data_IF_551563115654
#
_entry.id   IF_551563115654
#
_cell.length_a   1.000
_cell.length_b   1.000
_cell.length_c   1.000
_cell.angle_alpha   90.00
_cell.angle_beta   90.00
_cell.angle_gamma   90.00
#
_symmetry.space_group_name_H-M   'P 1'
#
loop_
_entity.id
_entity.type
_entity.pdbx_description
1 polymer ?
#
# COMPACT_ATOMS: atom_id res chain seq x y z
N UNK A 1 12.39 1.49 -14.12
CA UNK A 1 11.13 0.46 -13.79
C UNK A 1 10.49 0.14 -12.02
N UNK A 2 9.67 0.40 -11.59
CA UNK A 2 9.81 -0.42 -10.43
C UNK A 2 8.93 -1.13 -10.05
N UNK A 3 9.52 -1.88 -8.93
CA UNK A 3 8.32 -3.10 -8.10
C UNK A 3 6.56 -2.87 -7.94
N UNK A 4 6.22 -1.66 -7.81
CA UNK A 4 5.34 -0.90 -7.54
C UNK A 4 4.71 -0.55 -8.83
N UNK A 5 3.68 -0.80 -9.64
CA UNK A 5 2.84 -0.45 -10.72
C UNK A 5 1.66 -0.31 -10.45
N UNK A 6 1.10 0.70 -11.77
CA UNK A 6 -0.58 1.27 -11.79
C UNK A 6 -1.34 -0.23 -11.54
N UNK A 7 -2.13 -0.39 -10.95
CA UNK A 7 -2.84 -1.85 -10.98
C UNK A 7 -2.88 -2.54 -9.90
N UNK A 8 -1.30 -2.44 -9.35
CA UNK A 8 -1.27 -3.46 -7.77
C UNK A 8 -2.27 -2.88 -6.90
N UNK A 9 -2.23 -4.08 -6.69
CA UNK A 9 -3.68 -4.49 -5.17
C UNK A 9 -2.61 -3.91 -4.01
N UNK A 10 -2.85 -3.08 -3.45
CA UNK A 10 -2.47 -3.17 -1.62
C UNK A 10 -2.89 -3.77 -1.27
N UNK A 11 -2.53 -4.54 0.04
CA UNK A 11 -3.21 -5.82 0.74
C UNK A 11 -3.08 -5.02 2.20
N UNK A 12 -1.19 -3.89 2.48
CA UNK A 12 -1.28 -3.78 4.02
C UNK A 12 -0.52 -2.39 3.67
N UNK A 13 -0.39 -1.84 4.92
CA UNK A 13 0.77 0.01 4.85
C UNK A 13 0.97 -0.17 6.18
N UNK A 14 2.08 -0.61 6.21
CA UNK A 14 3.12 -0.65 7.25
C UNK A 14 2.63 -1.84 8.65
N UNK A 15 1.78 -2.70 7.66
CA UNK A 15 1.67 -3.83 8.62
C UNK A 15 0.09 -3.85 8.84
N UNK A 16 -0.64 -2.56 8.67
CA UNK A 16 -1.90 -2.56 8.96
C UNK A 16 -2.95 -3.15 7.51
N UNK A 17 -3.38 -4.40 7.55
CA UNK A 17 -4.67 -4.70 6.32
C UNK A 17 -5.64 -3.31 5.86
N UNK A 18 -5.47 -3.15 4.63
CA UNK A 18 -6.19 -2.17 3.77
C UNK A 18 -7.74 -3.03 3.12
N UNK A 19 -7.66 -4.15 3.62
CA UNK A 19 -9.03 -5.08 3.19
C UNK A 19 -10.48 -4.44 3.58
N UNK A 20 -10.42 -3.83 4.79
CA UNK A 20 -11.48 -3.73 5.09
C UNK A 20 -11.87 -2.35 5.80
N UNK A 21 -10.49 -1.51 5.30
CA UNK A 21 -10.61 -0.22 5.18
C UNK A 21 -10.91 0.50 4.27
N UNK A 22 -11.38 2.00 4.06
CA UNK A 22 -11.38 3.23 3.03
C UNK A 22 -10.31 3.51 2.95
N UNK A 23 -10.56 4.37 1.36
CA UNK A 23 -9.44 4.63 1.02
C UNK A 23 -9.21 6.31 1.96
N UNK A 24 -9.95 7.22 2.66
CA UNK A 24 -9.63 7.79 3.40
C UNK A 24 -8.91 7.35 4.11
N UNK A 25 -9.08 5.90 5.03
CA UNK A 25 -7.94 5.28 6.33
C UNK A 25 -6.68 5.44 5.31
N UNK A 26 -6.83 4.65 4.71
CA UNK A 26 -5.23 3.85 4.09
C UNK A 26 -4.50 5.59 3.38
N UNK A 27 -5.01 6.08 2.93
CA UNK A 27 -4.06 7.71 2.85
C UNK A 27 -3.65 8.31 4.00
N UNK A 28 -4.98 8.12 4.70
CA UNK A 28 -4.03 8.98 6.38
C UNK A 28 -2.90 7.90 7.13
N UNK A 29 -3.10 6.65 6.54
CA UNK A 29 -1.59 5.77 6.85
C UNK A 29 -0.34 5.98 6.53
N UNK A 30 -0.83 6.28 4.87
CA UNK A 30 0.23 7.12 3.78
C UNK A 30 1.09 8.09 4.69
N UNK A 31 0.45 9.14 5.33
CA UNK A 31 0.13 10.50 5.28
C UNK A 31 1.34 10.37 6.79
N UNK A 32 0.90 9.16 7.59
CA UNK A 32 1.53 9.26 8.95
C UNK A 32 2.93 8.47 8.39
N UNK A 33 2.81 7.65 7.57
CA UNK A 33 4.24 6.52 7.21
C UNK A 33 4.76 8.05 6.45
N UNK A 34 4.58 8.87 6.16
CA UNK A 34 5.67 10.05 4.97
C UNK A 34 6.02 10.69 6.56
N UNK A 35 5.55 11.14 7.61
CA UNK A 35 5.95 11.56 8.81
C UNK A 35 7.75 10.94 9.17
N UNK A 36 7.46 9.66 9.27
CA UNK A 36 8.44 8.81 9.48
C UNK A 36 9.33 8.33 8.32
N UNK A 37 9.32 9.14 7.07
CA UNK A 37 10.03 8.78 5.68
C UNK A 37 10.42 7.79 5.35
N UNK A 38 9.22 6.74 5.98
CA UNK A 38 9.31 5.04 5.43
C UNK A 38 8.35 4.97 5.09
N UNK A 39 7.89 4.01 4.12
CA UNK A 39 6.32 3.39 3.91
C UNK A 39 7.58 1.83 3.80
N UNK A 40 6.26 0.70 4.36
CA UNK A 40 6.12 -0.41 3.90
C UNK A 40 4.85 -0.59 3.29
N UNK A 41 4.62 -1.47 2.04
CA UNK A 41 3.76 -1.86 1.30
C UNK A 41 3.67 -3.18 1.21
N UNK A 42 2.52 -4.05 1.76
CA UNK A 42 2.43 -5.21 1.05
C UNK A 42 1.34 -5.46 -0.29
N UNK A 43 1.73 -6.18 -1.05
CA UNK A 43 1.02 -6.16 -2.49
C UNK A 43 0.99 -7.37 -3.31
N UNK A 44 -0.33 -7.42 -3.78
CA UNK A 44 -0.56 -8.60 -4.91
C UNK A 44 -0.63 -8.12 -6.16
N UNK A 45 -0.11 -8.66 -6.86
CA UNK A 45 0.52 -8.80 -8.28
C UNK A 45 -0.14 -9.55 -8.97
N UNK A 46 -0.57 -9.44 -10.03
CA UNK A 46 -0.74 -10.66 -11.40
C UNK A 46 0.20 -11.12 -12.02
N UNK A 47 0.86 -12.01 -11.41
CA UNK A 47 1.86 -12.58 -12.31
C UNK A 47 1.54 -12.82 -14.24
N UNK A 48 1.15 -12.07 -14.95
CA UNK A 48 0.75 -12.78 -16.22
C UNK A 48 1.82 -13.60 -16.66
N UNK A 49 1.81 -14.54 -17.01
CA UNK A 49 2.63 -15.52 -17.65
C UNK A 49 2.11 -15.37 -19.04
#
# INVERSE_FOLDING_TARGET
>A
CGLLQVGDRVLSINGIPTEDGTLEEANQLLRDAALANKVTLEIEFDVAG
#
